data_IF_508644202335
#
_entry.id   IF_508644202335
#
_cell.length_a   1.000
_cell.length_b   1.000
_cell.length_c   1.000
_cell.angle_alpha   90.00
_cell.angle_beta   90.00
_cell.angle_gamma   90.00
#
_symmetry.space_group_name_H-M   'P 1'
#
loop_
_entity.id
_entity.type
_entity.pdbx_description
1 polymer ?
#
# COMPACT_ATOMS: atom_id res chain seq x y z
N UNK A 1 25.96 -12.80 -2.09
CA UNK A 1 26.28 -12.85 -3.28
C UNK A 1 26.96 -11.45 -3.46
N UNK A 2 28.03 -11.78 -3.97
CA UNK A 2 29.00 -10.14 -4.61
C UNK A 2 28.61 -9.50 -5.57
N UNK A 3 28.70 -8.14 -5.54
CA UNK A 3 28.01 -7.16 -6.25
C UNK A 3 29.14 -7.11 -7.25
N UNK A 4 28.80 -6.96 -8.84
CA UNK A 4 30.12 -6.86 -9.81
C UNK A 4 29.36 -5.48 -9.93
N UNK A 5 30.14 -4.29 -9.82
CA UNK A 5 30.17 -3.31 -10.33
C UNK A 5 29.91 -1.99 -9.39
N UNK A 6 30.37 -0.99 -9.64
CA UNK A 6 29.84 0.25 -9.01
C UNK A 6 28.59 0.51 -8.80
N UNK A 7 28.02 0.57 -9.42
CA UNK A 7 26.03 0.95 -9.25
C UNK A 7 25.18 -0.15 -9.68
N UNK A 8 24.66 -0.29 -8.61
CA UNK A 8 22.96 -0.82 -8.29
C UNK A 8 21.77 0.07 -9.40
N UNK A 9 21.89 -0.17 -10.71
CA UNK A 9 20.47 -0.16 -11.34
C UNK A 9 19.41 -0.97 -11.14
N UNK A 10 18.73 -0.33 -10.13
CA UNK A 10 17.40 -0.76 -9.49
C UNK A 10 16.19 -0.71 -10.20
N UNK A 11 16.11 -1.59 -11.30
CA UNK A 11 14.56 -2.49 -11.67
C UNK A 11 14.23 -2.63 -10.04
N UNK A 12 13.10 -3.01 -9.79
CA UNK A 12 12.13 -3.75 -8.70
C UNK A 12 13.08 -5.00 -8.06
N UNK A 13 14.21 -4.84 -7.62
CA UNK A 13 15.24 -5.73 -7.38
C UNK A 13 14.69 -6.22 -5.82
N UNK A 14 14.93 -7.21 -5.68
CA UNK A 14 15.35 -7.53 -4.32
C UNK A 14 16.33 -6.58 -2.99
N UNK A 15 15.28 -5.52 -2.57
CA UNK A 15 16.28 -5.09 -1.44
C UNK A 15 17.43 -5.93 -0.40
N UNK A 16 18.27 -5.79 -0.32
CA UNK A 16 18.76 -6.38 0.69
C UNK A 16 18.22 -6.15 2.25
N UNK A 17 17.67 -4.52 2.20
CA UNK A 17 17.62 -4.18 3.60
C UNK A 17 15.90 -3.97 3.57
N UNK A 18 15.11 -4.67 4.65
CA UNK A 18 13.66 -4.85 4.83
C UNK A 18 13.52 -3.73 5.61
N UNK A 19 12.27 -3.01 5.65
CA UNK A 19 11.53 -2.09 6.72
C UNK A 19 10.68 -2.86 6.94
N UNK A 20 9.79 -2.67 8.39
CA UNK A 20 8.72 -3.93 8.71
C UNK A 20 7.83 -2.29 9.58
N UNK A 21 6.57 -2.86 8.96
CA UNK A 21 5.44 -1.72 9.58
C UNK A 21 4.26 -2.55 10.36
N UNK A 22 4.11 -1.95 11.57
CA UNK A 22 2.86 -2.27 12.34
C UNK A 22 1.78 -0.83 12.38
N UNK A 23 1.09 -1.79 12.31
CA UNK A 23 -0.33 -0.55 12.27
C UNK A 23 -1.59 -0.55 12.59
N UNK A 24 -2.52 -0.20 13.88
CA UNK A 24 -3.16 -0.33 14.72
C UNK A 24 -4.29 1.07 14.31
N UNK A 25 -5.25 0.91 13.97
CA UNK A 25 -6.78 1.43 13.51
C UNK A 25 -7.43 1.30 14.39
N UNK A 26 -8.11 2.72 15.26
CA UNK A 26 -9.35 2.78 16.50
C UNK A 26 -10.20 3.32 14.98
N UNK A 27 -11.47 3.01 15.21
CA UNK A 27 -12.78 3.29 14.34
C UNK A 27 -14.10 3.13 14.94
N UNK A 28 -15.23 4.44 14.84
CA UNK A 28 -16.06 3.66 15.27
C UNK A 28 -17.10 3.53 13.97
N UNK A 29 -18.20 2.24 13.48
CA UNK A 29 -18.91 1.72 13.20
C UNK A 29 -20.24 1.62 13.31
N UNK A 30 -21.39 1.84 12.06
CA UNK A 30 -22.63 2.73 12.42
C UNK A 30 -23.10 1.32 11.38
N UNK A 31 -23.56 0.22 11.91
CA UNK A 31 -24.23 -1.09 11.81
C UNK A 31 -25.47 -0.58 10.77
N UNK A 32 -26.00 0.27 10.76
CA UNK A 32 -27.35 0.67 9.95
C UNK A 32 -26.94 1.31 8.51
N UNK A 33 -25.69 1.46 8.66
CA UNK A 33 -25.30 2.70 7.47
C UNK A 33 -24.27 2.53 6.79
N UNK A 34 -23.49 1.44 7.54
CA UNK A 34 -21.81 1.28 7.23
C UNK A 34 -20.81 2.18 7.38
N UNK A 35 -21.52 3.77 7.55
CA UNK A 35 -20.43 4.78 7.91
C UNK A 35 -19.13 4.44 8.86
N UNK A 36 -18.18 3.98 8.45
CA UNK A 36 -16.82 4.22 9.53
C UNK A 36 -16.36 5.60 9.71
N UNK A 37 -15.71 5.95 11.11
CA UNK A 37 -15.31 7.31 11.45
C UNK A 37 -13.93 6.50 12.38
N UNK A 38 -12.85 6.67 11.20
CA UNK A 38 -11.15 6.48 12.28
C UNK A 38 -11.24 7.72 13.37
N UNK A 39 -10.94 7.30 14.36
CA UNK A 39 -10.93 7.77 15.76
C UNK A 39 -9.22 8.25 15.83
N UNK A 40 -8.67 7.32 15.66
CA UNK A 40 -7.15 7.51 15.33
C UNK A 40 -5.85 6.53 15.09
N UNK A 41 -4.84 6.46 14.37
CA UNK A 41 -4.19 5.45 13.81
C UNK A 41 -2.66 5.71 14.98
N UNK A 42 -2.17 4.67 14.57
CA UNK A 42 -0.75 4.33 15.51
C UNK A 42 -0.10 3.47 14.31
N UNK A 43 1.05 3.85 14.37
CA UNK A 43 2.29 3.06 13.05
C UNK A 43 3.53 3.19 13.60
N UNK A 44 3.90 2.08 13.86
CA UNK A 44 5.80 1.81 14.12
C UNK A 44 5.84 1.40 12.66
N UNK A 45 7.46 2.08 12.45
CA UNK A 45 7.75 1.49 11.11
C UNK A 45 8.98 1.78 11.40
N UNK A 46 9.90 0.93 10.85
CA UNK A 46 11.58 0.01 11.04
C UNK A 46 12.13 0.89 10.17
N UNK A 47 13.07 2.14 9.72
CA UNK A 47 13.34 2.77 9.31
C UNK A 47 15.27 2.63 9.13
N UNK A 48 15.50 1.65 10.04
CA UNK A 48 16.97 1.12 10.42
C UNK A 48 17.75 2.66 11.26
N UNK A 49 17.93 3.12 10.48
CA UNK A 49 18.06 4.65 11.11
C UNK A 49 17.18 6.11 10.43
N UNK A 50 16.82 6.70 11.52
CA UNK A 50 16.34 7.87 11.06
C UNK A 50 17.49 9.14 10.70
N UNK A 51 17.60 9.17 9.64
CA UNK A 51 19.15 10.51 9.10
C UNK A 51 18.24 11.69 9.34
N UNK A 52 17.07 11.78 9.24
CA UNK A 52 16.33 13.19 9.96
C UNK A 52 14.63 12.86 10.24
N UNK A 53 14.63 13.08 11.46
CA UNK A 53 13.37 12.26 12.26
C UNK A 53 11.97 13.12 11.95
N UNK A 54 12.12 14.56 11.58
CA UNK A 54 11.23 15.05 10.99
C UNK A 54 10.63 14.81 10.20
N UNK A 55 11.48 14.72 8.87
CA UNK A 55 11.00 14.37 7.51
C UNK A 55 10.28 12.79 7.38
N UNK A 56 11.17 11.64 8.22
CA UNK A 56 10.38 10.49 8.34
C UNK A 56 9.14 10.09 8.87
N UNK A 57 8.71 11.02 10.02
CA UNK A 57 7.57 11.40 10.72
C UNK A 57 6.56 11.88 9.88
N UNK A 58 6.64 12.60 9.13
CA UNK A 58 5.85 13.54 7.85
C UNK A 58 5.67 12.51 6.85
N UNK A 59 6.65 11.30 6.28
CA UNK A 59 6.57 10.25 5.10
C UNK A 59 5.31 9.42 5.69
N UNK A 60 5.87 9.34 7.48
CA UNK A 60 4.76 8.43 7.58
C UNK A 60 3.64 8.29 7.91
N UNK A 61 3.22 10.11 8.31
CA UNK A 61 2.12 10.52 8.33
C UNK A 61 1.41 10.56 6.72
N UNK A 62 2.28 10.97 6.03
CA UNK A 62 1.82 10.99 4.38
C UNK A 62 1.48 10.00 3.73
N UNK A 63 1.95 8.72 4.41
CA UNK A 63 1.79 7.41 3.74
C UNK A 63 0.81 6.41 4.49
N UNK A 64 -0.05 6.95 5.60
CA UNK A 64 -1.36 6.79 6.82
C UNK A 64 -2.15 7.50 5.84
N UNK A 65 -2.11 8.58 5.51
CA UNK A 65 -2.93 9.32 4.87
C UNK A 65 -3.25 8.48 3.42
N UNK A 66 -2.63 8.33 2.87
CA UNK A 66 -2.92 7.90 0.85
C UNK A 66 -3.24 6.32 1.60
N UNK A 67 -3.12 5.27 1.87
CA UNK A 67 -3.66 4.65 3.03
C UNK A 67 -4.93 4.74 3.53
N UNK A 68 -5.14 5.66 4.17
CA UNK A 68 -6.54 5.61 4.42
C UNK A 68 -7.49 6.50 3.02
N UNK A 69 -6.86 6.93 1.88
CA UNK A 69 -7.59 6.91 1.16
C UNK A 69 -7.96 5.85 -0.03
N UNK A 70 -6.94 5.17 -0.07
CA UNK A 70 -7.10 3.49 -0.60
C UNK A 70 -8.41 2.75 0.11
N UNK A 71 -7.99 2.92 1.34
CA UNK A 71 -9.23 2.54 1.82
C UNK A 71 -10.13 2.57 2.43
N UNK A 72 -10.71 3.63 2.10
CA UNK A 72 -11.92 4.52 2.24
C UNK A 72 -12.75 5.02 1.52
N UNK A 73 -11.78 5.64 0.26
CA UNK A 73 -12.39 6.80 -0.79
C UNK A 73 -12.15 6.30 -2.03
N UNK A 74 -10.84 6.06 -2.28
CA UNK A 74 -10.00 6.40 -3.88
C UNK A 74 -10.41 4.98 -4.60
N UNK A 75 -11.29 5.15 -5.80
CA UNK A 75 -11.69 4.46 -6.88
C UNK A 75 -11.58 4.13 -7.70
N UNK A 76 -11.39 3.74 -8.95
CA UNK A 76 -11.55 3.95 -10.34
C UNK A 76 -12.27 2.92 -11.28
N UNK A 77 -13.48 3.20 -11.80
CA UNK A 77 -14.21 2.75 -12.26
C UNK A 77 -14.48 2.87 -13.52
N UNK A 78 -14.06 2.28 -14.84
CA UNK A 78 -14.46 2.23 -15.74
C UNK A 78 -15.58 1.35 -16.68
N UNK A 79 -15.74 2.39 -17.57
CA UNK A 79 -17.15 1.99 -18.75
C UNK A 79 -16.88 1.84 -19.85
N UNK A 80 -17.11 0.49 -20.55
CA UNK A 80 -16.26 0.59 -21.85
C UNK A 80 -15.19 1.14 -22.56
N UNK A 81 -14.41 0.86 -21.54
CA UNK A 81 -12.87 1.31 -22.14
C UNK A 81 -12.71 3.05 -21.25
N UNK A 82 -13.77 3.57 -21.30
CA UNK A 82 -13.63 4.67 -20.66
C UNK A 82 -13.65 5.07 -18.87
N UNK A 83 -12.66 5.83 -18.53
CA UNK A 83 -13.31 6.12 -16.86
C UNK A 83 -14.18 6.56 -16.89
N UNK A 84 -14.90 6.58 -16.02
CA UNK A 84 -16.53 6.81 -15.29
C UNK A 84 -16.57 8.07 -14.75
N UNK A 85 -15.69 8.75 -13.83
CA UNK A 85 -15.63 9.55 -13.15
C UNK A 85 -13.95 10.57 -12.81
N UNK A 86 -13.55 10.91 -13.91
CA UNK A 86 -11.92 11.60 -13.90
C UNK A 86 -12.01 12.88 -14.06
N UNK A 87 -12.32 13.24 -12.26
CA UNK A 87 -12.58 14.67 -11.70
C UNK A 87 -12.49 14.56 -10.15
N UNK A 88 -11.86 15.25 -9.25
CA UNK A 88 -11.38 15.19 -8.13
C UNK A 88 -13.01 15.18 -6.91
N UNK A 89 -13.52 15.47 -8.06
CA UNK A 89 -15.09 15.39 -6.93
C UNK A 89 -15.82 14.35 -6.76
N UNK A 90 -15.09 13.17 -7.66
CA UNK A 90 -15.67 12.19 -7.43
C UNK A 90 -14.44 10.57 -7.43
N UNK A 91 -13.32 10.90 -7.85
CA UNK A 91 -12.20 10.58 -7.19
C UNK A 91 -12.12 10.90 -5.49
N UNK A 92 -12.26 10.44 -4.63
CA UNK A 92 -12.65 11.32 -3.28
C UNK A 92 -11.01 11.41 -2.46
N UNK A 93 -10.56 12.61 -2.31
CA UNK A 93 -9.23 12.26 -0.91
C UNK A 93 -9.55 12.37 -0.16
N UNK A 94 -8.88 12.33 1.26
CA UNK A 94 -9.32 12.41 2.64
C UNK A 94 -8.95 13.88 2.31
N UNK A 95 -10.19 14.86 3.49
CA UNK A 95 -9.99 16.39 3.32
C UNK A 95 -8.88 16.39 4.90
N UNK A 96 -8.53 17.47 5.54
CA UNK A 96 -8.03 17.88 6.67
C UNK A 96 -8.92 17.48 7.93
N UNK A 97 -10.39 17.57 7.85
CA UNK A 97 -11.24 16.96 8.71
C UNK A 97 -11.64 14.95 8.74
N UNK A 98 -11.41 14.68 7.94
CA UNK A 98 -11.15 12.72 7.84
C UNK A 98 -9.87 12.69 8.22
N UNK A 99 -8.80 13.25 8.21
CA UNK A 99 -7.45 12.75 8.76
C UNK A 99 -7.41 12.79 10.30
N UNK A 100 -7.49 11.61 11.13
CA UNK A 100 -7.63 11.05 12.37
C UNK A 100 -5.91 11.58 13.10
N UNK A 101 -5.98 11.69 14.50
CA UNK A 101 -5.14 11.95 14.88
C UNK A 101 -4.01 10.82 14.88
N UNK A 102 -2.85 10.95 14.73
CA UNK A 102 -1.53 10.03 14.32
C UNK A 102 -0.48 9.75 15.17
N UNK A 103 -0.04 8.59 15.63
CA UNK A 103 0.94 8.71 16.69
C UNK A 103 1.52 7.48 15.76
N UNK A 104 3.22 8.46 15.28
CA UNK A 104 4.10 7.78 14.89
C UNK A 104 5.03 6.96 15.84
N UNK A 105 5.81 5.88 15.66
CA UNK A 105 6.89 5.46 16.24
C UNK A 105 7.89 4.88 15.21
N UNK A 106 8.73 5.54 15.33
CA UNK A 106 10.18 5.59 14.32
C UNK A 106 10.99 4.46 15.22
N UNK A 107 11.23 2.82 14.68
CA UNK A 107 11.75 2.21 15.10
C UNK A 107 13.08 1.73 14.60
N UNK A 108 14.52 1.58 15.20
CA UNK A 108 15.67 1.98 14.69
C UNK A 108 15.69 0.65 14.70
N UNK A 109 16.53 0.19 13.78
CA UNK A 109 17.33 -1.70 14.09
C UNK A 109 18.46 -1.79 13.57
N UNK A 110 19.41 -0.35 13.28
CA UNK A 110 20.90 -0.22 12.02
C UNK A 110 20.69 -1.67 10.97
N UNK A 111 20.67 -1.14 9.84
CA UNK A 111 21.02 -2.11 8.67
C UNK A 111 22.62 -1.84 8.22
N UNK A 112 23.32 -2.88 8.30
CA UNK A 112 24.46 -2.90 8.18
C UNK A 112 24.57 -2.41 6.29
N UNK A 113 24.08 -2.52 5.65
CA UNK A 113 24.01 -2.55 4.44
C UNK A 113 23.35 -1.06 3.70
N UNK A 114 22.75 -0.81 4.66
CA UNK A 114 22.25 1.17 4.53
C UNK A 114 23.15 1.97 5.01
N UNK A 115 23.34 3.38 4.09
CA UNK A 115 24.04 4.58 5.11
C UNK A 115 23.72 4.72 6.34
N UNK A 116 24.48 5.10 6.96
CA UNK A 116 24.64 5.28 8.14
C UNK A 116 23.90 3.85 9.02
N UNK A 117 23.27 3.17 8.80
CA UNK A 117 22.36 2.26 9.63
C UNK A 117 20.68 2.58 8.54
N UNK A 118 20.45 3.12 7.74
CA UNK A 118 19.18 3.48 7.58
C UNK A 118 18.73 2.77 6.72
N UNK A 119 17.30 2.59 6.46
CA UNK A 119 16.52 1.82 5.13
C UNK A 119 15.33 2.85 4.65
N UNK A 120 14.40 2.44 4.40
CA UNK A 120 13.80 3.17 3.65
C UNK A 120 12.35 3.48 4.28
N UNK A 121 11.57 4.84 4.52
CA UNK A 121 10.62 5.40 4.90
C UNK A 121 9.55 5.40 4.43
N UNK A 122 9.17 5.24 2.83
CA UNK A 122 8.81 6.07 1.56
C UNK A 122 7.48 5.20 1.54
N UNK A 123 7.53 4.00 1.70
CA UNK A 123 6.27 3.10 0.65
C UNK A 123 6.06 1.96 1.61
N UNK A 124 6.87 1.43 2.79
CA UNK A 124 6.76 0.69 3.83
C UNK A 124 5.24 1.05 4.44
N UNK A 125 5.31 2.17 5.57
CA UNK A 125 4.28 2.91 6.17
C UNK A 125 2.70 2.78 5.45
N UNK A 126 2.72 2.92 4.02
CA UNK A 126 1.35 3.01 3.55
C UNK A 126 0.63 1.24 3.84
N UNK A 127 1.52 0.16 3.66
CA UNK A 127 0.96 -0.78 3.08
C UNK A 127 0.21 -1.89 4.71
N UNK A 128 0.51 -1.55 5.88
CA UNK A 128 -0.21 -1.77 6.82
C UNK A 128 -1.83 -1.55 7.08
N UNK A 129 -1.87 -0.13 6.24
CA UNK A 129 -2.89 0.74 6.81
C UNK A 129 -4.19 0.03 6.43
N UNK A 130 -4.32 -0.28 5.49
CA UNK A 130 -5.76 -0.83 4.34
C UNK A 130 -6.39 -2.54 5.09
N UNK A 131 -5.44 -3.55 5.42
CA UNK A 131 -5.67 -3.98 6.43
C UNK A 131 -5.86 -3.97 7.62
N UNK A 132 -5.12 -2.76 8.22
CA UNK A 132 -5.75 -2.60 9.06
C UNK A 132 -7.44 -1.90 9.90
N UNK A 133 -7.39 -1.38 8.78
CA UNK A 133 -8.69 -0.39 9.01
C UNK A 133 -9.83 -1.73 8.51
N UNK A 134 -9.56 -2.73 7.31
CA UNK A 134 -10.63 -3.86 7.36
C UNK A 134 -10.92 -4.57 8.63
N UNK A 135 -9.36 -4.92 9.21
CA UNK A 135 -9.27 -5.76 10.62
C UNK A 135 -9.90 -4.79 11.50
N UNK A 136 -10.46 -3.68 12.11
CA UNK A 136 -10.80 -2.98 12.72
C UNK A 136 -12.71 -2.88 12.01
N UNK A 137 -12.65 -3.53 10.99
CA UNK A 137 -14.10 -3.18 10.67
C UNK A 137 -14.75 -4.10 11.30
N UNK A 138 -13.87 -5.66 11.03
CA UNK A 138 -14.10 -6.91 11.39
C UNK A 138 -14.39 -6.98 12.58
N UNK A 139 -13.72 -6.41 13.66
CA UNK A 139 -13.78 -6.27 15.07
C UNK A 139 -14.78 -5.70 15.74
N UNK A 140 -15.42 -3.92 15.01
CA UNK A 140 -16.37 -3.64 15.68
C UNK A 140 -17.76 -4.31 14.80
N UNK A 141 -17.80 -4.93 14.02
CA UNK A 141 -18.82 -5.52 13.31
C UNK A 141 -18.98 -6.81 12.96
N UNK A 142 -18.15 -7.76 12.80
CA UNK A 142 -17.76 -8.84 12.76
C UNK A 142 -18.01 -9.38 10.83
N UNK A 143 -17.57 -8.32 10.20
CA UNK A 143 -18.17 -8.95 9.02
C UNK A 143 -16.74 -8.76 8.26
N UNK A 144 -16.17 -8.83 6.95
CA UNK A 144 -15.22 -8.79 6.49
C UNK A 144 -14.71 -8.46 4.53
N UNK A 145 -14.48 -7.31 4.47
CA UNK A 145 -14.62 -6.65 2.57
C UNK A 145 -12.80 -6.76 2.16
N UNK A 146 -13.23 -7.52 1.08
CA UNK A 146 -12.33 -8.58 0.51
C UNK A 146 -12.11 -7.59 -0.22
N UNK A 147 -12.17 -6.42 -0.58
CA UNK A 147 -12.42 -5.53 -1.66
C UNK A 147 -12.02 -3.94 -1.49
N UNK A 148 -10.91 -3.07 -1.91
CA UNK A 148 -11.12 -1.94 -1.85
C UNK A 148 -11.42 -1.47 -2.59
N UNK A 149 -12.07 0.24 -2.38
CA UNK A 149 -12.47 0.67 -0.85
C UNK A 149 -13.42 0.23 -0.14
N UNK A 150 -13.38 0.21 1.48
CA UNK A 150 -14.39 -0.73 2.29
C UNK A 150 -15.60 0.41 2.57
N UNK A 151 -16.63 0.61 1.58
CA UNK A 151 -17.52 0.87 1.50
C UNK A 151 -18.90 0.77 2.20
N UNK A 152 -19.30 1.82 2.72
CA UNK A 152 -20.66 1.73 3.53
C UNK A 152 -21.73 0.56 2.56
N UNK A 153 -21.65 1.18 1.56
CA UNK A 153 -22.36 0.02 0.56
C UNK A 153 -21.91 -1.42 0.79
N UNK A 154 -20.43 -1.69 0.76
CA UNK A 154 -20.08 -3.31 1.20
C UNK A 154 -20.29 -3.44 2.42
N UNK A 155 -20.25 -2.74 3.63
CA UNK A 155 -20.50 -3.12 5.03
C UNK A 155 -21.83 -3.67 5.49
N UNK A 156 -23.18 -2.60 4.32
CA UNK A 156 -24.18 -3.37 4.90
C UNK A 156 -24.73 -4.42 3.76
N UNK A 157 -23.86 -5.04 2.56
CA UNK A 157 -24.18 -5.92 2.34
C UNK A 157 -23.83 -7.06 3.18
N UNK A 158 -22.35 -7.27 3.51
CA UNK A 158 -21.83 -7.94 4.46
C UNK A 158 -22.47 -8.37 5.53
N UNK A 159 -23.29 -7.37 6.24
CA UNK A 159 -23.83 -7.44 7.17
C UNK A 159 -25.31 -8.06 7.09
N UNK A 160 -25.97 -8.08 5.60
CA UNK A 160 -26.86 -8.87 5.62
C UNK A 160 -26.78 -9.48 5.18
N UNK A 161 -25.79 -10.16 4.54
CA UNK A 161 -25.47 -11.65 4.58
C UNK A 161 -25.23 -12.42 5.65
N UNK A 162 -24.88 -11.95 6.56
CA UNK A 162 -24.31 -12.57 7.88
C UNK A 162 -25.85 -12.62 8.78
N UNK A 163 -27.18 -11.75 8.54
CA UNK A 163 -28.09 -12.07 8.43
C UNK A 163 -28.67 -13.40 8.17
N UNK A 164 -28.84 -13.13 7.23
CA UNK A 164 -29.26 -14.46 6.32
C UNK A 164 -28.34 -15.64 6.31
N UNK A 165 -27.79 -15.93 7.12
CA UNK A 165 -26.78 -17.13 7.49
C UNK A 165 -26.03 -17.46 6.11
N UNK A 166 -25.51 -16.61 5.47
CA UNK A 166 -24.37 -16.57 4.75
C UNK A 166 -23.25 -15.88 4.87
N UNK A 167 -21.84 -16.32 4.46
CA UNK A 167 -20.79 -16.13 4.74
C UNK A 167 -20.36 -14.27 4.95
N UNK A 168 -20.10 -13.83 6.11
CA UNK A 168 -20.57 -12.05 6.66
C UNK A 168 -19.18 -11.75 6.10
N UNK A 169 -19.10 -11.94 4.56
CA UNK A 169 -17.83 -10.81 3.94
C UNK A 169 -18.38 -10.84 2.21
N UNK A 170 -17.72 -9.22 1.99
CA UNK A 170 -18.04 -8.92 0.40
C UNK A 170 -16.54 -9.02 -0.35
N UNK A 171 -16.84 -8.93 -1.85
CA UNK A 171 -15.38 -8.99 -2.81
C UNK A 171 -15.83 -9.66 -3.92
N UNK A 172 -15.08 -9.75 -4.85
CA UNK A 172 -14.72 -10.62 -5.82
C UNK A 172 -14.78 -11.72 -5.54
N UNK A 173 -15.69 -12.85 -6.43
CA UNK A 173 -16.11 -13.76 -6.15
C UNK A 173 -14.68 -14.82 -7.03
N UNK A 174 -14.57 -14.46 -8.00
CA UNK A 174 -13.61 -14.74 -9.00
C UNK A 174 -12.98 -13.90 -9.27
N UNK A 175 -11.39 -14.14 -9.21
CA UNK A 175 -10.46 -13.43 -10.50
C UNK A 175 -10.42 -13.84 -11.73
N UNK A 176 -9.94 -13.10 -12.55
CA UNK A 176 -10.54 -13.18 -14.28
C UNK A 176 -9.12 -14.11 -14.48
N UNK A 177 -9.60 -15.53 -15.34
CA UNK A 177 -8.00 -15.73 -15.90
C UNK A 177 -7.13 -15.08 -17.03
N UNK A 178 -6.38 -14.32 -16.68
CA UNK A 178 -5.20 -13.31 -17.47
C UNK A 178 -4.24 -14.37 -17.93
N UNK A 179 -4.05 -13.92 -19.32
CA UNK A 179 -3.93 -15.03 -20.22
C UNK A 179 -2.20 -14.61 -20.17
N UNK A 180 -1.57 -14.23 -19.29
CA UNK A 180 0.05 -14.00 -18.99
C UNK A 180 0.96 -14.40 -20.15
N UNK A 181 1.90 -13.01 -20.85
CA UNK A 181 2.77 -13.88 -21.78
C UNK A 181 3.42 -14.51 -21.62
N UNK A 182 4.35 -15.80 -22.06
CA UNK A 182 5.01 -16.47 -21.62
C UNK A 182 6.65 -15.29 -20.63
N UNK A 183 6.87 -15.79 -19.50
CA UNK A 183 7.90 -14.43 -18.64
C UNK A 183 9.15 -14.46 -19.71
N UNK A 184 9.69 -13.54 -20.07
CA UNK A 184 10.08 -12.84 -20.85
C UNK A 184 11.93 -13.13 -20.03
N UNK A 185 12.58 -14.26 -19.93
CA UNK A 185 13.49 -14.68 -19.62
C UNK A 185 14.76 -13.34 -20.57
N UNK A 186 15.27 -13.16 -19.51
CA UNK A 186 16.47 -12.15 -19.65
C UNK A 186 17.82 -12.54 -19.34
N UNK A 187 18.40 -13.03 -20.19
CA UNK A 187 19.80 -13.98 -19.57
C UNK A 187 20.62 -12.79 -18.86
N UNK A 188 21.56 -12.77 -17.81
CA UNK A 188 22.57 -12.61 -17.03
C UNK A 188 23.51 -11.66 -18.14
N UNK A 189 24.06 -10.34 -17.74
CA UNK A 189 24.97 -9.94 -18.83
C UNK A 189 26.20 -10.71 -18.79
N UNK A 190 27.24 -10.36 -19.66
CA UNK A 190 28.19 -11.40 -19.14
C UNK A 190 29.06 -10.72 -18.25
N UNK A 191 29.78 -11.59 -17.30
CA UNK A 191 30.72 -10.86 -16.28
C UNK A 191 32.03 -9.83 -16.22
N UNK A 192 31.59 -9.55 -17.42
CA UNK A 192 32.82 -8.83 -18.96
C UNK A 192 32.25 -8.06 -18.79
N UNK A 193 32.30 -6.61 -18.02
CA UNK A 193 32.03 -5.00 -18.90
C UNK A 193 32.97 -4.64 -19.29
N UNK A 194 34.17 -5.41 -20.42
CA UNK A 194 35.18 -4.66 -20.75
C UNK A 194 35.41 -4.69 -22.12
N UNK A 195 34.32 -5.64 -22.63
CA UNK A 195 34.05 -5.53 -24.14
C UNK A 195 33.29 -4.53 -24.74
N UNK A 196 33.87 -3.48 -25.52
CA UNK A 196 32.81 -2.64 -26.57
C UNK A 196 31.50 -2.28 -26.29
N UNK A 197 31.28 -0.79 -25.88
CA UNK A 197 30.27 -0.36 -26.35
C UNK A 197 30.82 0.30 -28.02
N UNK A 198 30.01 -0.82 -28.90
CA UNK A 198 30.31 -0.44 -30.32
C UNK A 198 29.11 0.61 -30.55
N UNK A 199 29.31 1.57 -31.11
CA UNK A 199 28.32 2.89 -31.73
C UNK A 199 27.10 1.99 -32.59
N UNK A 200 26.90 1.74 -32.47
CA UNK A 200 25.35 1.65 -33.40
C UNK A 200 24.98 3.10 -33.50
N UNK A 201 25.12 3.19 -35.04
CA UNK A 201 24.72 4.49 -35.62
C UNK A 201 22.63 3.90 -35.95
N UNK A 202 22.30 4.95 -36.07
CA UNK A 202 21.20 4.86 -36.15
C UNK A 202 19.91 4.23 -36.98
N UNK A 203 19.09 3.88 -36.31
CA UNK A 203 17.18 4.11 -37.80
C UNK A 203 16.65 4.01 -36.95
N UNK A 204 15.63 4.96 -37.52
CA UNK A 204 14.10 5.62 -36.64
C UNK A 204 13.59 4.42 -36.14
#
# INVERSE_FOLDING_TARGET
PNIAGPYKGSGVGPSPAYSYSACVVDLDADARTGLVHINKVWIAHDVGRAINPLLVEGQVEGSVYMGLGEALMEEQEFRKGLHKWPSMLEYKSPTFLDVPEMETFIVETDDPEGPYGAKEAGQGPLLPVIPAVNAAVYDALGVWIDETPVTPEKIVEALRRKEKGEPARVGPRRFPDIPYPACIKVEPPPKDLSGRFAHQEGTY
#
